data_IF_638145475512
#
_entry.id   IF_638145475512
#
_cell.length_a   1.000
_cell.length_b   1.000
_cell.length_c   1.000
_cell.angle_alpha   90.00
_cell.angle_beta   90.00
_cell.angle_gamma   90.00
#
_symmetry.space_group_name_H-M   'P 1'
#
loop_
_entity.id
_entity.type
_entity.pdbx_description
1 polymer ?
#
# COMPACT_ATOMS: atom_id res chain seq x y z
N UNK A 1 20.88 47.99 -17.60
CA UNK A 1 20.38 47.06 -18.37
C UNK A 1 21.61 45.93 -18.39
N UNK A 2 21.37 44.52 -17.39
CA UNK A 2 22.48 43.49 -17.71
C UNK A 2 21.31 42.54 -18.41
N UNK A 3 22.40 41.65 -19.18
CA UNK A 3 21.79 40.74 -19.77
C UNK A 3 22.24 39.12 -19.02
N UNK A 4 20.37 39.12 -18.71
CA UNK A 4 20.29 37.47 -17.97
C UNK A 4 20.92 36.55 -19.41
N UNK A 5 22.01 35.97 -18.64
CA UNK A 5 22.26 34.45 -19.61
C UNK A 5 21.72 33.43 -19.83
N UNK A 6 21.36 32.81 -20.81
CA UNK A 6 19.86 31.64 -20.79
C UNK A 6 20.70 30.53 -21.42
N UNK A 7 21.17 30.03 -19.66
CA UNK A 7 21.33 28.56 -19.85
C UNK A 7 20.93 27.63 -20.32
N UNK A 8 21.53 26.85 -21.12
CA UNK A 8 20.97 26.02 -22.24
C UNK A 8 20.48 24.69 -21.93
N UNK A 9 18.92 24.42 -22.42
CA UNK A 9 17.87 23.55 -22.19
C UNK A 9 18.60 22.18 -22.18
N UNK A 10 18.68 21.53 -21.22
CA UNK A 10 18.70 20.41 -21.27
C UNK A 10 18.49 19.15 -21.97
N UNK A 11 19.08 18.43 -23.56
CA UNK A 11 18.53 17.68 -24.18
C UNK A 11 16.84 16.86 -24.05
N UNK A 12 16.84 16.29 -24.27
CA UNK A 12 15.38 15.02 -24.05
C UNK A 12 15.94 14.11 -24.01
N UNK A 13 15.78 13.46 -22.48
CA UNK A 13 15.79 12.22 -21.94
C UNK A 13 15.23 11.21 -23.19
N UNK A 14 15.38 10.00 -23.45
CA UNK A 14 14.88 9.58 -24.18
C UNK A 14 13.77 8.82 -23.09
N UNK A 15 12.34 8.99 -23.50
CA UNK A 15 11.22 8.57 -23.25
C UNK A 15 11.69 6.78 -22.42
N UNK A 16 11.47 6.65 -21.39
CA UNK A 16 11.38 5.04 -21.18
C UNK A 16 10.46 4.13 -22.15
N UNK A 17 11.13 3.24 -22.09
CA UNK A 17 10.17 1.88 -22.86
C UNK A 17 8.90 1.83 -22.56
N UNK A 18 7.78 1.46 -23.11
CA UNK A 18 6.08 1.46 -22.94
C UNK A 18 6.80 0.18 -22.16
N UNK A 19 6.15 0.24 -21.03
CA UNK A 19 5.72 -1.46 -19.85
C UNK A 19 5.21 -2.28 -20.57
N UNK A 20 5.87 -3.54 -20.64
CA UNK A 20 5.05 -4.34 -21.42
C UNK A 20 3.68 -5.48 -21.60
N UNK A 21 3.12 -4.94 -20.25
CA UNK A 21 1.24 -4.64 -19.83
C UNK A 21 0.64 -3.92 -20.61
N UNK A 22 1.29 -2.50 -20.96
CA UNK A 22 0.69 -1.94 -21.86
C UNK A 22 0.45 -2.12 -22.91
N UNK A 23 1.94 -2.68 -23.98
CA UNK A 23 1.79 -3.34 -25.00
C UNK A 23 0.66 -4.82 -25.08
N UNK A 24 0.25 -5.51 -24.31
CA UNK A 24 -0.52 -6.60 -24.13
C UNK A 24 -2.04 -6.31 -24.18
N UNK A 25 -2.23 -4.95 -23.53
CA UNK A 25 -3.92 -4.30 -23.86
C UNK A 25 -3.98 -4.41 -25.27
N UNK A 26 -3.03 -3.73 -26.12
CA UNK A 26 -2.89 -3.56 -27.85
C UNK A 26 -3.45 -4.66 -28.40
N UNK A 27 -2.88 -5.55 -27.76
CA UNK A 27 -4.02 -7.01 -29.03
C UNK A 27 -5.08 -7.86 -28.44
N UNK A 28 -6.19 -6.76 -27.72
CA UNK A 28 -7.34 -7.62 -27.67
C UNK A 28 -8.58 -6.61 -26.88
N UNK A 29 -8.20 -5.03 -27.76
CA UNK A 29 -9.49 -3.97 -27.49
C UNK A 29 -8.89 -3.16 -28.18
N UNK A 30 -10.22 -2.71 -28.89
CA UNK A 30 -9.69 -0.84 -29.77
C UNK A 30 -9.10 0.10 -28.59
N UNK A 31 -9.11 -0.38 -27.88
CA UNK A 31 -8.75 0.97 -26.66
C UNK A 31 -7.34 1.90 -27.17
N UNK A 32 -7.43 3.13 -27.62
CA UNK A 32 -5.87 3.36 -27.68
C UNK A 32 -5.67 4.58 -26.47
N UNK A 33 -4.36 4.61 -26.73
CA UNK A 33 -3.36 4.95 -25.33
C UNK A 33 -2.93 6.56 -25.65
N UNK A 34 -3.34 7.25 -25.68
CA UNK A 34 -2.33 8.68 -25.66
C UNK A 34 -2.12 9.51 -24.35
N UNK A 35 -0.08 9.45 -24.42
CA UNK A 35 0.41 9.56 -23.03
C UNK A 35 0.86 11.34 -23.48
N UNK A 36 0.53 11.80 -22.27
CA UNK A 36 0.90 13.04 -21.95
C UNK A 36 2.36 13.55 -22.10
N UNK A 37 3.20 14.39 -23.14
CA UNK A 37 4.11 14.90 -23.62
C UNK A 37 4.97 15.48 -21.86
N UNK A 38 4.21 16.05 -20.79
CA UNK A 38 4.74 16.56 -19.99
C UNK A 38 4.23 16.03 -18.51
N UNK A 39 3.69 14.35 -18.79
CA UNK A 39 3.45 13.69 -17.73
C UNK A 39 4.05 13.72 -16.45
N UNK A 40 3.99 13.57 -15.41
CA UNK A 40 4.65 13.75 -13.76
C UNK A 40 5.24 12.19 -14.27
N UNK A 41 6.44 12.45 -13.93
CA UNK A 41 7.07 10.82 -14.24
C UNK A 41 7.19 10.67 -12.48
N UNK A 42 7.67 8.82 -12.69
CA UNK A 42 8.19 8.51 -10.90
C UNK A 42 9.53 8.67 -11.07
N UNK A 43 10.02 9.41 -10.45
CA UNK A 43 11.74 9.92 -9.38
C UNK A 43 11.40 8.82 -8.47
N UNK A 44 12.34 7.92 -9.30
CA UNK A 44 13.32 6.81 -8.31
C UNK A 44 12.48 5.75 -7.19
N UNK A 45 13.16 4.70 -6.98
CA UNK A 45 12.22 3.92 -6.18
C UNK A 45 12.45 4.43 -4.29
N UNK A 46 11.43 4.84 -3.81
CA UNK A 46 11.72 5.54 -2.74
C UNK A 46 11.18 3.94 -1.53
N UNK A 47 11.77 4.28 -0.41
CA UNK A 47 11.84 2.90 0.14
C UNK A 47 10.34 2.40 0.62
N UNK A 48 10.07 1.42 -0.22
CA UNK A 48 8.83 0.71 -0.37
C UNK A 48 8.25 -0.46 1.09
N UNK A 49 7.47 -0.79 1.20
CA UNK A 49 7.40 -2.00 2.48
C UNK A 49 7.92 -2.48 2.17
N UNK A 50 7.62 -3.44 1.21
CA UNK A 50 8.60 -4.35 0.20
C UNK A 50 10.41 -4.42 1.11
N UNK A 51 10.57 -3.25 0.21
CA UNK A 51 12.03 -2.95 0.73
C UNK A 51 12.36 -2.95 2.18
N UNK A 52 11.37 -2.21 3.06
CA UNK A 52 11.52 -2.14 4.86
C UNK A 52 11.20 -3.56 4.96
N UNK A 53 10.29 -4.56 4.59
CA UNK A 53 9.93 -5.64 5.37
C UNK A 53 11.13 -7.16 4.80
N UNK A 54 11.54 -6.50 3.52
CA UNK A 54 13.34 -7.26 2.98
C UNK A 54 14.20 -7.36 4.47
N UNK A 55 14.05 -5.72 4.84
CA UNK A 55 14.97 -5.74 5.57
C UNK A 55 14.88 -5.47 6.97
N UNK A 56 13.65 -5.69 7.27
CA UNK A 56 13.30 -6.38 8.77
C UNK A 56 14.13 -7.33 9.67
N UNK A 57 14.19 -6.98 10.87
CA UNK A 57 14.96 -8.23 11.65
C UNK A 57 14.70 -9.61 11.61
N UNK A 58 12.96 -9.66 11.27
CA UNK A 58 12.76 -10.93 10.83
C UNK A 58 12.84 -11.83 9.69
N UNK A 59 14.02 -10.83 8.39
CA UNK A 59 13.74 -11.08 7.36
C UNK A 59 14.75 -12.51 7.05
N UNK A 60 15.44 -12.67 7.58
CA UNK A 60 16.06 -14.28 7.81
C UNK A 60 14.72 -15.35 8.17
N UNK A 61 14.13 -14.86 8.86
CA UNK A 61 13.01 -16.26 9.22
C UNK A 61 12.15 -16.37 8.40
N UNK A 62 11.54 -15.23 7.42
CA UNK A 62 10.93 -15.13 6.59
C UNK A 62 12.02 -16.32 4.94
N UNK A 63 12.91 -16.06 4.82
CA UNK A 63 13.70 -16.81 3.85
C UNK A 63 13.36 -18.51 4.42
N UNK A 64 13.75 -18.58 5.42
CA UNK A 64 13.88 -19.93 6.01
C UNK A 64 12.38 -20.78 6.26
N UNK A 65 11.27 -19.97 6.78
CA UNK A 65 9.94 -20.33 6.59
C UNK A 65 9.02 -19.60 6.22
N UNK A 66 8.60 -19.66 5.23
CA UNK A 66 7.08 -18.91 4.17
C UNK A 66 5.70 -18.68 5.09
N UNK A 67 6.02 -19.26 6.47
CA UNK A 67 4.91 -19.26 7.76
C UNK A 67 5.41 -18.48 9.27
N UNK A 68 6.41 -17.94 9.34
CA UNK A 68 6.83 -17.37 10.46
C UNK A 68 5.70 -16.01 10.11
N UNK A 69 5.30 -15.35 11.56
CA UNK A 69 5.81 -16.39 12.61
C UNK A 69 5.73 -17.48 13.26
N UNK A 70 4.63 -18.23 12.10
CA UNK A 70 4.37 -19.32 13.22
C UNK A 70 5.70 -20.66 11.85
N UNK A 71 5.58 -21.57 13.21
CA UNK A 71 6.62 -22.49 13.06
C UNK A 71 5.99 -23.60 11.97
N UNK A 72 5.49 -23.98 11.74
CA UNK A 72 4.48 -24.60 10.26
C UNK A 72 3.44 -24.05 9.75
N UNK A 73 2.81 -24.89 8.65
CA UNK A 73 1.53 -24.41 8.30
C UNK A 73 0.63 -24.96 9.25
N UNK A 74 0.62 -25.66 9.41
CA UNK A 74 -0.60 -26.19 10.38
C UNK A 74 -0.32 -25.51 11.31
N UNK A 75 0.01 -24.57 12.26
CA UNK A 75 0.02 -23.81 13.03
C UNK A 75 -0.28 -22.48 12.77
N UNK A 76 -0.33 -21.79 11.39
CA UNK A 76 -0.59 -20.72 10.84
C UNK A 76 -2.44 -21.13 10.46
N UNK A 77 -2.41 -22.24 10.01
CA UNK A 77 -3.80 -22.54 9.48
C UNK A 77 -4.50 -22.45 11.13
N UNK A 78 -4.16 -23.08 11.76
CA UNK A 78 -5.00 -23.08 13.15
C UNK A 78 -5.00 -22.01 13.67
N UNK A 79 -4.16 -20.89 13.71
CA UNK A 79 -4.43 -19.29 14.06
C UNK A 79 -5.27 -18.76 13.11
N UNK A 80 -4.96 -18.89 11.93
CA UNK A 80 -6.16 -17.91 11.07
C UNK A 80 -7.85 -18.58 11.14
N UNK A 81 -7.13 -20.36 11.17
CA UNK A 81 -9.12 -20.52 11.61
C UNK A 81 -9.75 -20.01 12.90
N UNK A 82 -8.94 -19.55 13.68
CA UNK A 82 -9.19 -19.34 14.92
C UNK A 82 -9.52 -17.76 15.10
N UNK A 83 -8.83 -17.03 14.37
CA UNK A 83 -8.86 -15.66 14.15
C UNK A 83 -10.37 -15.33 13.38
N UNK A 84 -10.34 -16.12 12.62
CA UNK A 84 -11.79 -15.94 11.44
C UNK A 84 -13.19 -16.87 11.92
N UNK A 85 -13.18 -17.73 12.66
CA UNK A 85 -14.17 -17.84 13.26
C UNK A 85 -15.14 -17.68 14.18
N UNK A 86 -14.86 -16.42 14.35
CA UNK A 86 -16.06 -15.27 15.36
C UNK A 86 -16.08 -15.82 17.03
N UNK A 87 -14.97 -16.69 17.10
CA UNK A 87 -14.90 -17.13 18.92
C UNK A 87 -14.86 -16.07 19.73
N UNK A 88 -15.27 -15.53 21.07
CA UNK A 88 -14.66 -15.39 21.82
C UNK A 88 -13.58 -14.96 21.97
N UNK A 89 -13.34 -14.05 22.67
CA UNK A 89 -11.20 -13.70 22.80
C UNK A 89 -11.01 -15.29 24.10
N UNK A 90 -12.39 -15.39 25.12
CA UNK A 90 -12.30 -16.32 26.11
C UNK A 90 -12.32 -17.55 25.42
N UNK A 91 -13.23 -17.95 24.62
CA UNK A 91 -12.86 -19.25 24.02
C UNK A 91 -11.74 -19.54 23.29
N UNK A 92 -11.02 -18.48 22.79
CA UNK A 92 -10.06 -18.88 22.03
C UNK A 92 -8.80 -18.75 23.39
N UNK A 93 -8.87 -17.99 24.36
CA UNK A 93 -7.73 -18.07 25.40
C UNK A 93 -7.92 -19.31 25.79
N UNK A 94 -8.93 -20.29 25.66
CA UNK A 94 -9.35 -21.31 26.73
C UNK A 94 -9.01 -22.59 25.79
N UNK A 95 -9.56 -22.40 24.35
CA UNK A 95 -8.52 -23.35 23.33
C UNK A 95 -7.07 -23.38 23.38
N UNK A 96 -6.25 -22.18 23.31
CA UNK A 96 -5.28 -21.88 23.26
C UNK A 96 -4.53 -22.59 24.62
N UNK A 97 -5.42 -22.18 26.17
CA UNK A 97 -4.81 -22.68 26.93
C UNK A 97 -4.40 -24.14 27.28
N UNK A 98 -4.68 -24.86 26.56
CA UNK A 98 -4.33 -26.51 26.51
C UNK A 98 -2.87 -26.64 25.77
N UNK A 99 -2.56 -25.85 24.96
CA UNK A 99 -1.05 -25.76 24.27
C UNK A 99 -0.26 -24.43 24.64
N UNK A 100 -0.93 -23.30 24.07
CA UNK A 100 -0.30 -21.76 23.81
C UNK A 100 -1.33 -20.79 24.68
N UNK A 101 -0.07 -19.71 24.84
CA UNK A 101 -1.09 -18.53 25.53
C UNK A 101 -1.63 -17.53 24.54
N UNK A 102 -3.09 -17.15 24.43
CA UNK A 102 -3.38 -16.23 23.10
C UNK A 102 -2.52 -15.05 23.21
N UNK A 103 -1.42 -13.97 24.37
CA UNK A 103 -0.87 -13.15 23.88
C UNK A 103 0.12 -13.39 23.32
N UNK A 104 0.60 -15.14 23.01
CA UNK A 104 1.73 -14.84 22.16
C UNK A 104 1.32 -14.96 20.42
N UNK A 105 -0.29 -15.38 20.24
CA UNK A 105 -1.10 -15.06 19.14
C UNK A 105 -1.35 -13.55 18.87
N UNK A 106 -1.52 -12.92 19.53
CA UNK A 106 -1.91 -12.05 19.38
C UNK A 106 -0.72 -10.86 19.17
N UNK A 107 0.55 -11.28 20.04
CA UNK A 107 1.72 -10.28 19.89
C UNK A 107 2.42 -10.95 18.34
N UNK A 108 2.25 -12.17 17.66
CA UNK A 108 2.77 -12.67 16.23
C UNK A 108 1.75 -12.04 15.12
N UNK A 109 0.45 -11.62 15.84
CA UNK A 109 -0.29 -10.85 14.73
C UNK A 109 -0.30 -9.55 14.42
N UNK A 110 -0.19 -9.29 15.97
CA UNK A 110 0.47 -7.49 15.98
C UNK A 110 1.65 -6.82 15.21
N UNK A 111 2.58 -7.89 14.68
CA UNK A 111 4.37 -7.63 14.61
C UNK A 111 3.11 -7.00 12.70
N UNK A 112 1.88 -7.70 12.11
CA UNK A 112 1.80 -7.27 10.85
C UNK A 112 1.87 -5.28 11.45
N UNK A 113 2.22 -4.63 10.08
CA UNK A 113 2.65 -3.47 9.92
C UNK A 113 1.20 -2.55 10.47
N UNK A 114 1.15 -1.83 11.34
CA UNK A 114 0.12 -0.65 11.80
C UNK A 114 -0.76 -0.20 10.93
N UNK A 115 -1.80 -0.23 10.39
CA UNK A 115 -1.94 0.81 9.47
C UNK A 115 -2.44 1.97 9.71
N UNK A 116 -3.20 2.98 8.69
CA UNK A 116 -3.10 4.35 9.01
C UNK A 116 -3.64 4.45 10.43
N UNK A 117 -3.75 5.29 10.81
CA UNK A 117 -3.92 5.73 12.43
C UNK A 117 -4.97 6.32 12.31
N UNK A 118 -6.15 6.35 12.79
CA UNK A 118 -7.34 7.43 12.93
C UNK A 118 -6.85 8.52 13.50
N UNK A 119 -7.09 9.74 13.38
CA UNK A 119 -6.85 11.10 13.88
C UNK A 119 -8.67 11.82 13.84
N UNK A 120 -8.40 12.82 14.56
CA UNK A 120 -9.89 13.38 14.58
C UNK A 120 -9.33 14.97 14.81
N UNK A 121 -10.33 16.17 14.23
CA UNK A 121 -10.13 17.62 14.48
C UNK A 121 -11.60 18.25 14.90
N UNK A 122 -11.79 18.81 16.00
CA UNK A 122 -12.69 19.90 16.18
C UNK A 122 -12.92 21.19 15.21
N UNK A 123 -14.15 21.12 14.11
CA UNK A 123 -14.10 21.72 13.29
C UNK A 123 -15.46 23.28 13.60
N UNK A 124 -15.15 24.02 13.75
CA UNK A 124 -15.88 25.16 14.01
C UNK A 124 -17.14 25.48 12.61
N UNK A 125 -18.65 25.37 12.53
CA UNK A 125 -19.64 25.00 12.44
C UNK A 125 -20.41 26.64 12.15
N UNK A 126 -20.51 27.30 11.28
CA UNK A 126 -21.14 28.56 11.33
C UNK A 126 -22.71 28.54 11.88
N UNK A 127 -22.89 27.57 12.39
CA UNK A 127 -24.15 26.99 12.76
C UNK A 127 -24.04 26.86 14.48
N UNK A 128 -24.41 27.34 15.30
CA UNK A 128 -24.70 27.34 16.44
C UNK A 128 -25.26 25.33 16.76
N UNK A 129 -23.82 24.55 16.72
CA UNK A 129 -24.39 23.23 17.04
C UNK A 129 -24.66 23.10 18.36
N UNK A 130 -25.11 21.83 19.29
CA UNK A 130 -25.58 21.95 20.99
C UNK A 130 -24.00 20.96 21.00
N UNK A 131 -23.02 20.43 20.48
CA UNK A 131 -21.87 19.87 21.15
C UNK A 131 -20.90 20.20 19.65
N UNK A 132 -19.72 19.70 20.21
CA UNK A 132 -18.49 20.42 19.25
C UNK A 132 -18.43 19.11 17.93
N UNK A 133 -18.28 19.09 16.94
CA UNK A 133 -18.41 18.70 15.31
C UNK A 133 -16.89 18.26 15.61
N UNK A 134 -16.86 16.81 15.82
CA UNK A 134 -15.23 16.10 15.52
C UNK A 134 -15.59 15.48 13.92
N UNK A 135 -14.39 16.15 13.51
CA UNK A 135 -14.42 15.48 12.12
C UNK A 135 -13.16 14.43 11.99
N UNK A 136 -13.49 13.00 12.24
CA UNK A 136 -12.61 12.19 11.98
C UNK A 136 -11.95 12.00 10.99
N UNK A 137 -10.56 11.37 10.86
CA UNK A 137 -9.99 11.28 9.17
C UNK A 137 -8.89 10.52 9.94
N UNK A 138 -8.25 10.00 8.15
CA UNK A 138 -6.81 9.67 7.97
C UNK A 138 -5.97 10.82 7.86
N UNK A 139 -4.64 10.55 7.65
CA UNK A 139 -3.90 11.11 7.10
C UNK A 139 -3.53 10.68 6.12
N UNK A 140 -3.84 11.58 4.85
CA UNK A 140 -3.28 11.43 3.63
C UNK A 140 -2.29 10.55 2.79
N UNK A 141 -1.18 11.56 3.82
CA UNK A 141 -0.02 11.03 3.52
C UNK A 141 0.16 9.60 3.92
N UNK A 142 -0.05 8.86 5.32
CA UNK A 142 0.11 7.75 5.74
C UNK A 142 -0.73 6.89 5.18
N UNK A 143 -2.36 7.52 4.62
CA UNK A 143 -3.48 6.52 3.59
C UNK A 143 -2.17 6.22 1.84
N UNK A 144 -1.80 7.37 1.80
CA UNK A 144 -0.78 7.38 0.27
C UNK A 144 0.00 6.15 0.68
N UNK A 145 1.16 6.47 1.71
CA UNK A 145 2.22 5.34 1.73
C UNK A 145 1.59 4.06 2.18
N UNK A 146 0.98 3.85 2.59
CA UNK A 146 0.09 2.79 2.77
C UNK A 146 -0.44 1.82 2.07
N UNK A 147 -1.09 2.50 1.00
CA UNK A 147 -1.72 2.15 -0.10
C UNK A 147 -0.73 1.44 -0.94
N UNK A 148 0.57 2.57 -1.33
CA UNK A 148 1.81 1.93 -2.39
C UNK A 148 2.91 0.98 -1.87
N UNK A 149 2.45 0.95 -0.30
CA UNK A 149 2.92 -0.15 0.34
C UNK A 149 2.46 -1.56 0.47
N UNK A 150 0.91 -1.33 -0.16
CA UNK A 150 0.31 -2.57 -0.14
C UNK A 150 0.74 -3.83 -1.60
N UNK A 151 1.00 -4.86 -1.06
CA UNK A 151 1.93 -5.64 -1.83
C UNK A 151 1.35 -6.30 -3.26
N UNK A 152 -0.12 -6.44 -3.17
CA UNK A 152 -0.97 -6.36 -4.15
C UNK A 152 -0.92 -4.90 -5.72
N UNK A 153 0.09 -4.08 -5.03
CA UNK A 153 -0.27 -3.30 -5.87
C UNK A 153 1.29 -2.65 -6.48
N UNK A 154 2.18 -4.24 -5.79
CA UNK A 154 3.74 -3.66 -6.34
C UNK A 154 3.59 -4.54 -7.36
N UNK A 155 4.31 -2.81 -8.49
CA UNK A 155 4.21 -3.11 -10.01
C UNK A 155 3.21 -3.09 -10.94
N UNK A 156 1.71 -3.27 -10.08
CA UNK A 156 0.48 -2.48 -10.84
C UNK A 156 0.32 -1.18 -11.02
N UNK A 157 1.21 -0.40 -10.20
CA UNK A 157 0.03 1.24 -10.24
C UNK A 157 1.17 2.07 -11.08
N UNK A 158 0.33 2.57 -11.70
CA UNK A 158 0.87 3.20 -13.10
C UNK A 158 0.32 4.20 -12.60
N UNK A 159 1.30 5.45 -12.82
CA UNK A 159 1.47 6.94 -12.34
C UNK A 159 1.39 7.86 -13.62
N UNK A 160 2.05 7.37 -14.60
CA UNK A 160 1.70 8.05 -15.86
C UNK A 160 0.26 8.88 -16.36
N UNK A 161 0.14 10.14 -16.65
CA UNK A 161 -1.27 10.39 -17.04
C UNK A 161 -1.12 9.46 -18.35
N UNK A 162 -2.17 9.87 -19.00
CA UNK A 162 -2.84 8.93 -20.39
C UNK A 162 -4.15 9.17 -20.24
N UNK A 163 -4.54 9.53 -21.47
CA UNK A 163 -5.89 9.36 -22.16
C UNK A 163 -6.09 8.19 -22.60
N UNK A 164 -7.27 7.67 -22.40
CA UNK A 164 -7.94 5.96 -23.06
C UNK A 164 -9.18 6.81 -24.13
N UNK A 165 -9.01 5.93 -25.53
CA UNK A 165 -10.76 6.13 -25.88
C UNK A 165 -10.67 5.37 -26.62
N UNK A 166 -11.71 4.76 -27.19
CA UNK A 166 -12.19 3.84 -28.46
C UNK A 166 -12.03 4.79 -29.96
N UNK A 167 -11.68 3.72 -30.67
CA UNK A 167 -12.27 5.02 -31.83
C UNK A 167 -13.38 4.33 -32.28
N UNK A 168 -14.45 5.09 -32.92
CA UNK A 168 -15.68 4.90 -33.56
C UNK A 168 -15.57 3.91 -34.43
N UNK A 169 -16.62 2.92 -34.82
CA UNK A 169 -16.49 2.17 -35.39
C UNK A 169 -16.80 2.80 -36.89
#
# INVERSE_FOLDING_TARGET
>A
MANIDKDPHPPPVNADPIPPEIQALHSTTNWMVDQYVNAGQVMGDGQTFLARFALDSFSVHHKLNPYYPFSTLVDWKMANFLLTSGLSMRAINTYLSLELSAKELRFRTEIRPSGPVWKFKVILTTHPTKQLVHLDYHDSLNCIESLFNNPIFAGEMEFSLYRLFTTAE
#
